data_IF_688265841856
#
_entry.id   IF_688265841856
#
_cell.length_a   1.000
_cell.length_b   1.000
_cell.length_c   1.000
_cell.angle_alpha   90.00
_cell.angle_beta   90.00
_cell.angle_gamma   90.00
#
_symmetry.space_group_name_H-M   'P 1'
#
loop_
_entity.id
_entity.type
_entity.pdbx_description
1 polymer ?
#
# COMPACT_ATOMS: atom_id res chain seq x y z
N UNK A 1 16.83 0.73 -6.18
CA UNK A 1 16.00 0.80 -6.87
C UNK A 1 15.04 1.84 -6.93
N UNK A 2 14.32 2.01 -8.28
CA UNK A 2 13.08 2.85 -7.99
C UNK A 2 11.80 2.85 -7.28
N UNK A 3 11.76 4.21 -6.67
CA UNK A 3 10.22 4.07 -5.55
C UNK A 3 8.97 2.99 -6.21
N UNK A 4 8.81 3.28 -7.70
CA UNK A 4 7.74 2.58 -7.86
C UNK A 4 8.02 0.65 -7.88
N UNK A 5 9.20 0.59 -8.63
CA UNK A 5 9.55 -0.64 -8.09
C UNK A 5 9.40 -0.84 -6.23
N UNK A 6 9.74 -0.05 -5.60
CA UNK A 6 9.75 -0.82 -4.04
C UNK A 6 8.52 -0.50 -3.40
N UNK A 7 7.80 -0.17 -4.39
CA UNK A 7 6.44 -0.12 -3.83
C UNK A 7 5.64 -1.33 -4.43
N UNK A 8 5.75 -1.79 -5.27
CA UNK A 8 5.54 -2.79 -6.08
C UNK A 8 5.86 -3.87 -5.53
N UNK A 9 6.97 -4.09 -5.12
CA UNK A 9 7.65 -5.46 -4.29
C UNK A 9 7.27 -5.07 -2.70
N UNK A 10 7.05 -3.76 -1.98
CA UNK A 10 6.26 -3.90 -0.62
C UNK A 10 4.84 -4.39 -0.87
N UNK A 11 4.04 -4.40 -2.15
CA UNK A 11 2.42 -4.76 -2.15
C UNK A 11 3.03 -6.51 -2.24
N UNK A 12 4.17 -6.86 -3.14
CA UNK A 12 4.17 -8.69 -2.55
C UNK A 12 4.51 -8.96 -1.64
N UNK A 13 5.32 -8.36 -0.95
CA UNK A 13 5.33 -8.94 0.65
C UNK A 13 4.41 -8.64 1.49
N UNK A 14 3.53 -7.74 1.73
CA UNK A 14 2.62 -7.40 1.96
C UNK A 14 1.28 -8.47 1.68
N UNK A 15 1.32 -8.43 0.57
CA UNK A 15 0.08 -9.85 0.01
C UNK A 15 0.19 -10.98 0.51
N UNK A 16 1.68 -11.07 0.61
CA UNK A 16 1.96 -12.38 1.18
C UNK A 16 1.91 -12.83 2.45
N UNK A 17 2.45 -11.53 3.35
CA UNK A 17 1.67 -11.86 4.79
C UNK A 17 0.55 -12.12 5.22
N UNK A 18 -0.52 -11.18 4.16
CA UNK A 18 -1.63 -11.17 4.95
C UNK A 18 -2.71 -12.54 4.06
N UNK A 19 -1.91 -13.24 3.38
CA UNK A 19 -2.23 -14.68 2.68
C UNK A 19 -1.62 -15.50 3.51
N UNK A 20 -0.58 -15.64 3.91
CA UNK A 20 0.32 -16.84 4.01
C UNK A 20 0.82 -16.17 5.81
N UNK A 21 0.73 -15.47 6.43
CA UNK A 21 1.27 -15.44 7.61
C UNK A 21 2.74 -15.22 7.68
N UNK A 22 3.02 -15.56 6.60
CA UNK A 22 4.80 -15.59 6.99
C UNK A 22 4.92 -14.50 7.35
N UNK A 23 6.63 -14.59 7.90
CA UNK A 23 7.63 -13.45 8.96
C UNK A 23 8.15 -12.39 7.88
N UNK A 24 7.84 -11.24 8.21
CA UNK A 24 7.91 -10.06 7.62
C UNK A 24 9.28 -10.13 6.56
N UNK A 25 10.36 -10.11 7.41
CA UNK A 25 11.75 -10.19 6.76
C UNK A 25 12.26 -11.37 5.62
N UNK A 26 11.21 -12.66 6.33
CA UNK A 26 11.34 -13.51 5.24
C UNK A 26 9.97 -12.85 3.17
N UNK A 27 9.07 -12.12 3.91
CA UNK A 27 8.28 -11.66 3.16
C UNK A 27 9.39 -10.58 2.30
N UNK A 28 9.87 -9.93 2.82
CA UNK A 28 10.64 -9.34 2.13
C UNK A 28 11.98 -9.47 1.49
N UNK A 29 12.82 -10.54 1.98
CA UNK A 29 13.66 -11.45 1.43
C UNK A 29 13.17 -12.04 0.02
N UNK A 30 11.99 -12.66 0.29
CA UNK A 30 11.00 -12.87 -1.20
C UNK A 30 10.93 -11.94 -2.29
N UNK A 31 10.53 -11.15 -1.67
CA UNK A 31 9.69 -9.84 -2.84
C UNK A 31 10.79 -9.55 -3.40
N UNK A 32 12.16 -9.26 -2.95
CA UNK A 32 13.50 -9.02 -3.63
C UNK A 32 14.31 -9.64 -4.49
N UNK A 33 13.78 -10.93 -4.53
CA UNK A 33 13.72 -12.06 -5.14
C UNK A 33 15.28 -11.79 -5.76
N UNK A 34 16.33 -11.83 -4.90
CA UNK A 34 17.69 -11.72 -5.17
C UNK A 34 18.35 -10.75 -5.43
N UNK A 35 17.79 -9.47 -5.32
CA UNK A 35 18.29 -8.06 -5.51
C UNK A 35 18.35 -7.63 -4.09
N UNK A 36 19.42 -6.64 -4.10
CA UNK A 36 20.14 -6.22 -2.72
C UNK A 36 19.01 -5.48 -1.90
N UNK A 37 19.15 -5.12 -0.39
CA UNK A 37 18.18 -4.61 -0.15
C UNK A 37 18.02 -3.36 -0.04
N UNK A 38 16.72 -2.98 0.15
CA UNK A 38 16.92 -1.82 -0.21
C UNK A 38 15.69 -0.95 1.07
N UNK A 39 16.02 0.66 1.70
CA UNK A 39 15.71 1.03 2.64
C UNK A 39 14.19 1.37 2.57
N UNK A 40 13.90 2.67 1.40
CA UNK A 40 12.29 2.44 1.35
C UNK A 40 11.30 1.32 0.93
N UNK A 41 12.19 0.22 0.62
CA UNK A 41 10.96 -0.98 0.56
C UNK A 41 10.84 -1.45 1.57
N UNK A 42 11.84 -1.94 2.66
CA UNK A 42 11.64 -1.83 4.14
C UNK A 42 11.21 -1.10 5.10
N UNK A 43 11.33 0.31 4.58
CA UNK A 43 10.39 0.88 5.24
C UNK A 43 8.99 1.44 4.80
N UNK A 44 8.39 1.01 3.75
CA UNK A 44 7.03 1.18 3.43
C UNK A 44 6.46 -0.05 4.12
N UNK A 45 7.33 -1.73 4.16
CA UNK A 45 6.36 -2.77 4.57
C UNK A 45 6.46 -2.73 6.31
N UNK A 46 7.86 -2.23 6.62
CA UNK A 46 7.46 -2.18 8.61
C UNK A 46 6.57 -1.02 8.67
N UNK A 47 6.72 0.60 7.94
CA UNK A 47 5.65 1.46 8.44
C UNK A 47 4.30 0.85 8.50
N UNK A 48 3.79 0.23 7.28
CA UNK A 48 2.16 0.02 7.19
C UNK A 48 2.43 -1.57 8.38
N UNK A 49 3.15 -2.55 8.89
CA UNK A 49 2.58 -3.02 9.60
C UNK A 49 2.66 -2.76 11.02
N UNK A 50 3.85 -1.73 11.39
CA UNK A 50 3.89 -0.33 12.48
C UNK A 50 2.36 0.22 12.92
N UNK A 51 1.87 0.76 11.63
CA UNK A 51 0.85 1.51 11.65
C UNK A 51 -0.44 0.94 10.95
N UNK A 52 -0.66 -0.13 11.45
CA UNK A 52 -1.64 -0.86 10.03
C UNK A 52 -3.21 -0.21 11.23
N UNK A 53 -3.13 -0.66 12.29
CA UNK A 53 -4.56 -0.20 12.97
C UNK A 53 -4.98 1.08 12.33
N UNK A 54 -3.81 2.62 12.67
CA UNK A 54 -3.83 4.12 12.30
C UNK A 54 -4.73 4.24 11.09
N UNK A 55 -4.11 3.01 9.53
CA UNK A 55 -4.14 2.90 8.62
C UNK A 55 -5.46 2.63 8.42
N UNK A 56 -5.92 1.72 8.80
CA UNK A 56 -7.30 0.86 8.25
C UNK A 56 -7.81 1.96 8.77
N UNK A 57 -7.91 2.45 9.91
CA UNK A 57 -8.96 3.37 9.92
C UNK A 57 -9.40 4.52 9.51
N UNK A 58 -8.30 5.14 8.42
CA UNK A 58 -8.04 5.95 7.85
C UNK A 58 -8.86 5.64 6.68
N UNK A 59 -8.92 4.37 6.40
CA UNK A 59 -9.49 3.29 5.36
C UNK A 59 -11.21 3.39 4.94
N UNK A 60 -11.08 2.86 6.74
CA UNK A 60 -12.49 2.32 6.60
C UNK A 60 -13.50 3.48 6.89
N UNK A 61 -13.08 5.06 7.13
CA UNK A 61 -14.01 6.03 7.45
C UNK A 61 -14.58 6.23 6.19
N UNK A 62 -13.95 5.86 4.54
CA UNK A 62 -14.24 6.11 3.79
C UNK A 62 -14.80 5.10 2.90
N UNK A 63 -15.00 4.01 3.67
CA UNK A 63 -15.61 3.11 3.01
C UNK A 63 -17.36 2.73 3.27
N UNK A 64 -18.15 3.04 2.03
CA UNK A 64 -19.44 3.44 2.03
C UNK A 64 -20.45 1.44 2.48
N UNK A 65 -19.89 0.76 1.58
CA UNK A 65 -20.93 -0.23 2.03
C UNK A 65 -20.04 -1.63 1.90
N UNK A 66 -18.86 -1.72 2.26
CA UNK A 66 -17.82 -3.12 2.03
C UNK A 66 -16.75 -2.40 3.87
N UNK A 67 -16.70 -3.28 4.26
CA UNK A 67 -15.64 -3.65 5.38
C UNK A 67 -14.59 -4.31 4.72
N UNK A 68 -13.51 -3.70 5.42
CA UNK A 68 -12.14 -3.62 4.89
C UNK A 68 -11.50 -5.63 4.79
N UNK A 69 -12.23 -6.01 5.19
CA UNK A 69 -11.74 -7.36 4.97
C UNK A 69 -12.74 -7.98 3.41
N UNK A 70 -13.21 -7.37 3.21
CA UNK A 70 -13.94 -7.85 2.05
C UNK A 70 -13.04 -6.93 0.64
N UNK A 71 -12.09 -5.73 0.74
CA UNK A 71 -11.79 -5.69 0.04
C UNK A 71 -10.19 -6.64 -0.24
N UNK A 72 -10.20 -6.60 -1.76
CA UNK A 72 -9.60 -7.76 -2.55
C UNK A 72 -7.91 -7.24 -2.23
N UNK A 73 -7.28 -8.62 -1.68
CA UNK A 73 -5.73 -8.23 -1.18
C UNK A 73 -4.91 -7.37 -1.90
N UNK A 74 -4.98 -7.16 -2.93
CA UNK A 74 -4.30 -6.85 -3.56
C UNK A 74 -4.92 -5.38 -3.14
N UNK A 75 -5.64 -4.72 -3.28
CA UNK A 75 -6.51 -3.22 -2.88
C UNK A 75 -6.21 -2.89 -1.98
N UNK A 76 -6.75 -3.99 -0.96
CA UNK A 76 -6.31 -3.53 0.49
C UNK A 76 -4.72 -3.06 0.78
N UNK A 77 -4.23 -3.79 0.68
CA UNK A 77 -2.36 -3.89 0.59
C UNK A 77 -1.69 -2.37 0.01
N UNK A 78 -2.30 -2.58 -1.09
CA UNK A 78 -1.61 -0.77 -1.67
C UNK A 78 -2.34 0.37 -1.44
N UNK A 79 -3.63 -0.27 -0.69
CA UNK A 79 -4.23 1.23 0.01
C UNK A 79 -3.45 1.61 1.11
N UNK A 80 -3.29 0.16 1.81
CA UNK A 80 -2.68 1.08 2.92
C UNK A 80 -1.03 1.34 2.96
N UNK A 81 -0.07 0.74 1.68
CA UNK A 81 0.98 1.55 1.49
C UNK A 81 0.90 3.04 1.30
N UNK A 82 0.03 3.08 0.19
CA UNK A 82 -0.53 4.61 -0.20
C UNK A 82 -1.07 5.86 1.18
N UNK A 83 -1.90 5.12 1.93
CA UNK A 83 -2.39 5.80 3.16
C UNK A 83 -1.20 6.07 4.20
N UNK A 84 0.02 5.03 4.31
CA UNK A 84 1.06 5.26 4.94
C UNK A 84 2.06 6.51 5.00
N UNK A 85 2.30 6.45 2.97
CA UNK A 85 2.82 7.60 2.43
C UNK A 85 2.28 8.84 2.70
N UNK A 86 0.51 8.59 2.97
CA UNK A 86 0.33 10.00 2.36
C UNK A 86 0.36 10.96 4.07
N UNK A 87 0.29 9.62 5.53
CA UNK A 87 0.03 10.39 6.54
C UNK A 87 1.44 10.66 7.37
N UNK A 88 2.18 9.80 7.10
CA UNK A 88 3.64 9.25 7.46
C UNK A 88 4.74 9.63 6.99
N UNK A 89 4.73 10.05 5.54
CA UNK A 89 5.74 10.55 4.88
C UNK A 89 5.88 11.40 3.73
N UNK A 90 4.63 12.76 4.15
CA UNK A 90 4.17 13.55 3.49
C UNK A 90 5.46 14.43 3.09
N UNK A 91 6.20 14.56 3.67
CA UNK A 91 7.32 15.19 3.60
C UNK A 91 8.49 14.81 2.58
N UNK A 92 8.66 13.43 2.80
CA UNK A 92 9.21 13.12 1.51
C UNK A 92 8.72 12.56 -0.06
N UNK A 93 7.48 12.80 -0.02
CA UNK A 93 6.66 12.14 -1.39
C UNK A 93 5.48 13.35 -1.31
N UNK A 94 5.55 13.93 -1.67
CA UNK A 94 4.31 15.13 -2.55
C UNK A 94 2.42 13.97 -2.68
N UNK A 95 1.80 14.28 -2.03
CA UNK A 95 0.31 13.69 -1.91
C UNK A 95 -0.06 12.92 -3.38
N UNK A 96 -0.01 14.22 -4.13
CA UNK A 96 -0.74 13.56 -5.73
C UNK A 96 0.18 12.38 -6.10
N UNK A 97 1.59 12.57 -5.86
CA UNK A 97 2.49 11.57 -6.06
C UNK A 97 2.21 10.18 -5.80
N UNK A 98 2.15 10.01 -4.61
CA UNK A 98 1.61 8.92 -4.23
C UNK A 98 0.33 8.20 -4.54
N UNK A 99 -0.64 9.01 -4.84
CA UNK A 99 -1.89 8.40 -5.29
C UNK A 99 -1.59 8.63 -6.65
N UNK A 100 -1.32 9.46 -7.72
CA UNK A 100 -0.77 8.62 -8.77
C UNK A 100 -0.29 7.84 -9.15
N UNK A 101 0.67 7.12 -8.29
CA UNK A 101 1.67 5.71 -8.41
C UNK A 101 0.62 4.94 -8.03
N UNK A 102 -0.33 4.86 -6.50
CA UNK A 102 -0.94 3.90 -6.36
C UNK A 102 -2.35 3.29 -7.56
N UNK A 103 -2.99 4.75 -8.03
CA UNK A 103 -3.28 4.45 -9.38
C UNK A 103 -2.55 3.70 -10.61
N UNK A 104 -1.40 3.84 -10.80
CA UNK A 104 -0.35 2.53 -11.84
C UNK A 104 -0.41 1.41 -11.32
N UNK A 105 -0.07 0.99 -10.28
CA UNK A 105 0.10 -0.05 -9.92
C UNK A 105 -0.84 -1.06 -9.83
N UNK A 106 -2.48 -0.07 -9.25
CA UNK A 106 -3.48 -0.67 -9.39
C UNK A 106 -4.15 -1.22 -10.77
N UNK A 107 -3.53 -0.22 -11.89
CA UNK A 107 -3.63 -1.02 -13.32
C UNK A 107 -2.94 -2.25 -13.82
N UNK A 108 -1.67 -2.20 -12.93
CA UNK A 108 -0.66 -3.64 -13.25
C UNK A 108 -1.31 -4.75 -12.63
N UNK A 109 -1.33 -4.62 -11.64
CA UNK A 109 -2.06 -5.48 -10.78
C UNK A 109 -3.27 -6.02 -10.04
N UNK A 110 -3.90 -4.97 -10.39
CA UNK A 110 -5.50 -5.24 -9.74
C UNK A 110 -6.52 -5.67 -10.82
N UNK A 111 -7.75 -5.78 -10.59
CA UNK A 111 -9.16 -5.64 -11.36
C UNK A 111 -9.58 -4.70 -12.08
N UNK A 112 -10.32 -4.65 -13.11
CA UNK A 112 -10.61 -3.52 -14.24
C UNK A 112 -11.17 -2.19 -12.95
N UNK A 113 -11.51 -2.25 -11.82
CA UNK A 113 -11.98 -1.52 -11.38
C UNK A 113 -11.05 -0.85 -10.33
N UNK A 114 -9.91 -1.93 -10.07
CA UNK A 114 -8.93 -1.21 -8.97
C UNK A 114 -8.82 0.15 -8.97
N UNK A 115 -8.43 0.32 -9.78
CA UNK A 115 -7.64 1.87 -9.94
C UNK A 115 -8.61 2.84 -9.76
N UNK A 116 -9.73 2.77 -10.46
CA UNK A 116 -10.90 4.05 -10.23
C UNK A 116 -11.44 3.80 -7.98
N UNK A 117 -10.75 2.54 -7.58
CA UNK A 117 -12.01 2.31 -6.41
C UNK A 117 -10.56 2.97 -5.21
N UNK A 118 -9.28 2.60 -5.89
CA UNK A 118 -8.22 2.88 -5.03
C UNK A 118 -8.22 4.98 -5.47
N UNK A 119 -8.42 5.55 -6.17
CA UNK A 119 -7.94 6.87 -6.98
C UNK A 119 -9.07 7.04 -5.53
N UNK A 120 -10.16 7.41 -5.84
CA UNK A 120 -12.04 7.56 -5.09
C UNK A 120 -11.07 7.62 -3.41
N UNK A 121 -11.17 6.39 -2.91
CA UNK A 121 -10.44 6.18 -1.33
C UNK A 121 -9.78 7.17 -1.37
N UNK A 122 -8.62 7.08 -2.44
CA UNK A 122 -6.90 8.09 -1.45
C UNK A 122 -7.23 9.18 -1.75
N UNK A 123 -8.44 9.86 -2.39
CA UNK A 123 -8.77 11.62 -2.79
C UNK A 123 -9.40 11.84 -1.48
N UNK A 124 -10.55 11.06 -1.30
CA UNK A 124 -10.93 11.06 0.00
C UNK A 124 -10.73 11.24 0.82
N UNK A 125 -9.37 10.37 1.68
CA UNK A 125 -8.18 10.60 2.48
C UNK A 125 -7.74 11.33 2.79
N UNK A 126 -6.96 11.96 1.08
CA UNK A 126 -6.73 13.20 1.34
C UNK A 126 -7.31 14.48 1.54
N UNK A 127 -8.24 14.83 1.30
CA UNK A 127 -9.11 16.17 1.21
C UNK A 127 -9.29 15.86 3.09
N UNK A 128 -9.08 15.21 3.54
CA UNK A 128 -9.40 14.87 5.27
C UNK A 128 -8.06 15.10 5.98
N UNK A 129 -7.10 14.76 5.54
CA UNK A 129 -5.75 15.49 6.26
C UNK A 129 -5.55 16.69 6.62
#
# INVERSE_FOLDING_TARGET
MKRRTAREKALQALFQIDLSDIEKNDAIIHALDGEKPDVYLSALVNGVLDHQLSIDEHIKKHLENWTIERIANVDRNLLRIAVYELVYSSEEVPKNVVIDEAVEIAKAYGDDKSSKFINGILSKIKNNL
#
